data_IF_932780553053
#
_entry.id   IF_932780553053
#
_cell.length_a   1.000
_cell.length_b   1.000
_cell.length_c   1.000
_cell.angle_alpha   90.00
_cell.angle_beta   90.00
_cell.angle_gamma   90.00
#
_symmetry.space_group_name_H-M   'P 1'
#
loop_
_entity.id
_entity.type
_entity.pdbx_description
1 polymer ?
#
# COMPACT_ATOMS: atom_id res chain seq x y z
N UNK A 1 15.73 -10.49 24.50
CA UNK A 1 14.47 -10.45 23.65
C UNK A 1 15.44 -11.86 22.51
N UNK A 2 14.95 -12.85 22.49
CA UNK A 2 15.98 -13.46 21.49
C UNK A 2 15.37 -13.11 19.84
N UNK A 3 16.48 -13.82 18.52
CA UNK A 3 15.87 -13.34 17.25
C UNK A 3 14.47 -14.05 16.85
N UNK A 4 14.27 -15.26 17.59
CA UNK A 4 13.31 -16.20 17.12
C UNK A 4 12.04 -15.16 17.29
N UNK A 5 12.06 -14.26 18.05
CA UNK A 5 10.50 -13.41 18.73
C UNK A 5 10.33 -12.47 18.01
N UNK A 6 11.75 -11.67 17.44
CA UNK A 6 11.53 -10.84 16.79
C UNK A 6 10.73 -10.93 15.50
N UNK A 7 11.46 -12.27 14.66
CA UNK A 7 11.10 -13.34 13.09
C UNK A 7 9.25 -13.53 13.36
N UNK A 8 8.88 -13.82 14.65
CA UNK A 8 7.79 -14.02 14.93
C UNK A 8 7.03 -12.47 14.60
N UNK A 9 7.19 -12.19 15.52
CA UNK A 9 6.38 -10.91 15.34
C UNK A 9 6.41 -9.56 14.13
N UNK A 10 7.50 -9.64 13.46
CA UNK A 10 7.62 -9.61 11.75
C UNK A 10 6.35 -10.12 11.14
N UNK A 11 6.16 -11.00 11.00
CA UNK A 11 5.59 -12.01 10.10
C UNK A 11 4.00 -12.07 11.02
N UNK A 12 3.51 -12.52 12.45
CA UNK A 12 2.61 -11.61 12.39
C UNK A 12 1.72 -10.12 12.05
N UNK A 13 2.60 -9.51 11.94
CA UNK A 13 2.23 -8.04 11.54
C UNK A 13 2.55 -7.96 10.19
N UNK A 14 2.85 -8.65 9.41
CA UNK A 14 2.47 -9.23 7.83
C UNK A 14 1.33 -9.85 6.94
N UNK A 15 1.05 -10.94 8.06
CA UNK A 15 -0.02 -11.76 8.21
C UNK A 15 -1.44 -10.45 8.21
N UNK A 16 -1.44 -9.67 9.65
CA UNK A 16 -2.30 -8.87 9.80
C UNK A 16 -2.63 -7.75 9.04
N UNK A 17 -1.49 -7.05 8.85
CA UNK A 17 -1.73 -6.16 7.38
C UNK A 17 -2.48 -7.00 6.22
N UNK A 18 -1.29 -8.12 5.61
CA UNK A 18 -2.44 -8.48 4.44
C UNK A 18 -3.63 -9.01 4.57
N UNK A 19 -4.22 -9.25 5.57
CA UNK A 19 -5.60 -9.75 5.95
C UNK A 19 -6.40 -8.68 6.28
N UNK A 20 -5.85 -7.01 6.72
CA UNK A 20 -6.69 -6.40 6.33
C UNK A 20 -6.85 -5.46 5.09
N UNK A 21 -6.02 -5.83 4.44
CA UNK A 21 -5.91 -4.85 2.86
C UNK A 21 -6.85 -6.25 1.58
N UNK A 22 -6.65 -7.09 2.41
CA UNK A 22 -7.44 -8.28 1.66
C UNK A 22 -9.23 -7.99 1.62
N UNK A 23 -9.19 -7.44 3.04
CA UNK A 23 -10.75 -7.54 3.62
C UNK A 23 -11.19 -6.38 3.21
N UNK A 24 -10.57 -4.93 2.82
CA UNK A 24 -10.85 -3.80 2.39
C UNK A 24 -11.13 -4.36 0.58
N UNK A 25 -10.33 -5.19 0.07
CA UNK A 25 -10.68 -5.57 -1.19
C UNK A 25 -12.06 -5.88 -1.17
N UNK A 26 -12.17 -7.26 -0.64
CA UNK A 26 -13.55 -7.73 -0.36
C UNK A 26 -14.65 -6.84 -0.12
N UNK A 27 -14.58 -6.27 0.77
CA UNK A 27 -15.75 -5.59 0.84
C UNK A 27 -15.73 -4.42 0.11
N UNK A 28 -14.73 -3.66 -0.54
CA UNK A 28 -14.74 -2.76 -1.87
C UNK A 28 -15.30 -3.54 -3.05
N UNK A 29 -15.61 -4.88 -3.07
CA UNK A 29 -15.69 -5.90 -4.61
C UNK A 29 -17.23 -6.21 -4.12
N UNK A 30 -17.63 -6.18 -2.80
CA UNK A 30 -19.26 -6.69 -2.31
C UNK A 30 -20.27 -5.45 -2.26
N UNK A 31 -19.64 -4.73 -2.03
CA UNK A 31 -20.29 -3.33 -2.18
C UNK A 31 -20.12 -2.62 -3.35
N UNK A 32 -19.31 -2.62 -4.59
CA UNK A 32 -19.48 -2.40 -5.66
C UNK A 32 -20.93 -2.43 -6.29
N UNK A 33 -21.60 -1.35 -6.82
CA UNK A 33 -22.97 -1.19 -7.27
C UNK A 33 -22.81 -0.96 -8.98
N UNK A 34 -21.68 -1.02 -9.54
CA UNK A 34 -21.95 -0.72 -10.94
C UNK A 34 -21.57 0.72 -11.71
N UNK A 35 -21.85 1.48 -11.00
CA UNK A 35 -22.15 2.93 -10.83
C UNK A 35 -21.03 3.32 -10.97
N UNK A 36 -21.00 4.59 -12.10
CA UNK A 36 -19.41 5.67 -12.55
C UNK A 36 -19.86 6.44 -11.00
N UNK A 37 -18.25 6.75 -10.32
CA UNK A 37 -18.63 7.43 -9.36
C UNK A 37 -18.87 6.80 -8.01
N UNK A 38 -18.50 5.38 -8.35
CA UNK A 38 -19.17 5.06 -6.56
C UNK A 38 -18.11 5.22 -5.87
N UNK A 39 -18.93 5.21 -4.44
CA UNK A 39 -18.12 6.20 -3.23
C UNK A 39 -17.74 5.09 -2.67
N UNK A 40 -17.61 4.09 -3.23
CA UNK A 40 -16.65 2.88 -2.89
C UNK A 40 -15.66 2.80 -3.79
N UNK A 41 -15.08 3.44 -4.12
CA UNK A 41 -13.72 3.40 -5.15
C UNK A 41 -12.65 4.42 -4.06
N UNK A 42 -13.61 5.54 -3.79
CA UNK A 42 -12.78 6.53 -2.63
C UNK A 42 -12.87 5.64 -1.68
N UNK A 43 -13.49 4.70 -0.76
CA UNK A 43 -13.52 4.04 0.25
C UNK A 43 -12.42 3.14 0.19
N UNK A 44 -12.25 2.41 -1.31
CA UNK A 44 -11.00 1.58 -1.46
C UNK A 44 -9.36 2.73 -1.09
N UNK A 45 -9.72 3.51 -1.58
CA UNK A 45 -8.26 4.42 -1.81
C UNK A 45 -8.09 4.81 -0.67
N UNK A 46 -9.16 5.47 0.00
CA UNK A 46 -8.82 6.20 1.30
C UNK A 46 -8.67 4.77 2.59
N UNK A 47 -8.68 3.42 2.38
CA UNK A 47 -8.76 2.79 3.81
C UNK A 47 -7.39 2.20 3.05
N UNK A 48 -7.01 2.58 2.04
CA UNK A 48 -5.67 1.88 1.99
C UNK A 48 -4.80 2.73 1.90
N UNK A 49 -4.93 4.15 1.38
CA UNK A 49 -3.83 4.87 2.19
C UNK A 49 -3.78 5.15 3.31
N UNK A 50 -4.83 4.89 4.50
CA UNK A 50 -4.74 4.93 6.01
C UNK A 50 -3.40 3.61 6.19
N UNK A 51 -4.09 2.63 5.83
CA UNK A 51 -3.34 1.28 5.84
C UNK A 51 -1.79 0.98 5.04
N UNK A 52 -1.64 2.50 4.50
CA UNK A 52 -0.01 2.89 4.09
C UNK A 52 0.61 3.92 4.88
N UNK A 53 1.75 4.35 5.30
CA UNK A 53 2.31 4.50 5.94
C UNK A 53 2.35 6.50 5.19
N UNK A 54 2.54 7.13 6.28
CA UNK A 54 1.94 8.96 6.10
C UNK A 54 3.37 9.48 5.48
N UNK A 55 4.35 8.62 5.20
CA UNK A 55 5.37 9.24 3.88
C UNK A 55 4.54 9.17 2.69
N UNK A 56 2.98 8.26 2.42
CA UNK A 56 2.19 8.47 1.99
C UNK A 56 1.88 9.58 0.91
N UNK A 57 1.65 10.60 1.49
CA UNK A 57 1.44 11.69 0.39
C UNK A 57 2.78 11.81 -0.72
N UNK A 58 3.85 11.82 -0.76
CA UNK A 58 4.72 11.40 -1.86
C UNK A 58 4.85 11.04 -2.62
N UNK A 59 5.02 9.46 -1.85
CA UNK A 59 4.80 8.11 -2.67
C UNK A 59 3.26 8.01 -3.43
N UNK A 60 1.91 8.45 -2.68
CA UNK A 60 1.18 8.42 -3.58
C UNK A 60 1.16 9.13 -4.65
N UNK A 61 1.35 10.83 -4.66
CA UNK A 61 2.11 11.25 -5.95
C UNK A 61 2.81 10.53 -6.76
N UNK A 62 3.43 9.79 -6.62
CA UNK A 62 4.43 9.68 -7.47
C UNK A 62 3.61 8.10 -7.78
N UNK A 63 2.83 7.20 -7.39
CA UNK A 63 2.15 6.03 -7.76
C UNK A 63 0.75 6.60 -8.63
N UNK A 64 0.61 7.78 -8.22
CA UNK A 64 -0.87 8.08 -9.77
C UNK A 64 0.09 8.40 -10.58
N UNK A 65 1.33 9.14 -10.66
CA UNK A 65 1.92 9.20 -12.02
C UNK A 65 2.27 7.94 -12.57
N UNK A 66 3.00 6.86 -11.36
CA UNK A 66 3.39 5.65 -12.10
C UNK A 66 1.69 5.10 -12.69
N UNK A 67 0.84 5.32 -12.30
CA UNK A 67 -0.53 4.84 -12.35
C UNK A 67 -0.99 5.14 -13.74
N UNK A 68 -0.75 6.61 -14.13
CA UNK A 68 -1.26 7.20 -15.40
C UNK A 68 -0.36 7.11 -16.31
N UNK A 69 0.90 6.79 -16.65
CA UNK A 69 2.00 6.58 -16.97
C UNK A 69 1.52 5.11 -17.39
N UNK A 70 1.77 3.79 -16.73
CA UNK A 70 1.32 2.87 -17.20
C UNK A 70 0.03 2.77 -18.01
N UNK A 71 -1.10 3.10 -17.53
CA UNK A 71 -2.30 2.72 -17.76
C UNK A 71 -2.15 3.54 -19.58
N UNK A 72 -1.55 5.08 -19.99
CA UNK A 72 -1.24 5.29 -21.30
C UNK A 72 -0.27 4.78 -22.03
N UNK A 73 0.72 4.07 -21.29
CA UNK A 73 1.63 3.09 -22.12
C UNK A 73 0.83 2.03 -22.59
N UNK A 74 0.14 1.34 -21.79
CA UNK A 74 -0.55 0.42 -22.18
C UNK A 74 -2.03 0.47 -23.26
N UNK A 75 -2.64 1.48 -23.39
CA UNK A 75 -3.78 2.55 -24.31
C UNK A 75 -5.22 1.66 -23.34
N UNK A 76 -4.51 1.41 -22.19
CA UNK A 76 -5.60 0.86 -21.22
C UNK A 76 -6.94 1.93 -20.65
N UNK A 77 -6.75 3.15 -21.35
CA UNK A 77 -7.58 4.24 -20.79
C UNK A 77 -9.21 4.04 -20.93
N UNK A 78 -9.82 3.18 -21.40
CA UNK A 78 -11.21 3.02 -21.66
C UNK A 78 -11.47 2.56 -20.17
N UNK A 79 -10.48 1.67 -19.64
CA UNK A 79 -10.87 0.93 -18.49
C UNK A 79 -10.97 2.00 -17.43
N UNK A 80 -10.53 3.32 -17.59
CA UNK A 80 -10.83 4.92 -16.80
C UNK A 80 -12.07 4.89 -16.90
N UNK A 81 -12.53 4.85 -18.03
CA UNK A 81 -13.86 5.70 -18.15
C UNK A 81 -15.35 5.20 -17.35
N UNK A 82 -14.82 4.09 -16.74
CA UNK A 82 -15.86 3.10 -16.15
C UNK A 82 -15.05 2.34 -15.65
N UNK A 83 -15.81 2.56 -13.93
CA UNK A 83 -15.26 1.69 -12.89
C UNK A 83 -16.32 0.86 -12.92
N UNK A 84 -15.40 -0.58 -12.40
CA UNK A 84 -15.88 -1.95 -12.83
C UNK A 84 -14.44 -2.18 -12.02
N UNK A 85 -15.43 -3.59 -11.74
CA UNK A 85 -14.51 -4.81 -10.53
C UNK A 85 -12.81 -5.04 -11.11
N UNK A 86 -12.45 -4.81 -12.63
CA UNK A 86 -10.70 -4.42 -13.29
C UNK A 86 -10.23 -3.37 -12.40
N UNK A 87 -11.36 -2.53 -12.58
CA UNK A 87 -10.12 -1.43 -12.36
C UNK A 87 -9.76 -1.09 -10.73
N UNK A 88 -10.80 -1.68 -9.67
CA UNK A 88 -10.81 -1.71 -8.66
C UNK A 88 -9.52 -2.58 -8.21
N UNK A 89 -9.91 -3.95 -8.64
CA UNK A 89 -8.47 -4.68 -8.26
C UNK A 89 -7.25 -4.47 -8.49
N UNK A 90 -6.97 -3.56 -9.83
CA UNK A 90 -5.80 -2.98 -10.08
C UNK A 90 -5.50 -1.36 -9.04
N UNK A 91 -6.67 -0.51 -8.67
CA UNK A 91 -6.10 0.11 -8.16
C UNK A 91 -5.75 -0.07 -6.78
N UNK A 92 -6.36 -1.26 -6.10
CA UNK A 92 -5.87 -2.11 -5.04
C UNK A 92 -4.35 -2.72 -5.38
N UNK A 93 -3.98 -3.41 -6.34
CA UNK A 93 -2.42 -4.06 -6.63
C UNK A 93 -1.71 -2.76 -7.07
N UNK A 94 -2.05 -2.06 -6.80
CA UNK A 94 -1.24 -0.37 -7.28
C UNK A 94 -0.73 0.25 -6.32
N UNK A 95 -1.67 0.10 -4.68
CA UNK A 95 -1.32 0.62 -3.69
C UNK A 95 -1.14 -0.61 -2.62
N UNK A 96 -1.29 -1.59 -2.96
CA UNK A 96 -0.39 -2.72 -2.05
C UNK A 96 0.86 -3.12 -2.18
N UNK A 97 1.48 -3.14 -3.71
CA UNK A 97 2.65 -2.93 -3.89
C UNK A 97 3.75 -2.51 -3.01
N UNK A 98 3.46 -1.12 -3.03
CA UNK A 98 3.97 -0.19 -2.69
C UNK A 98 3.99 0.15 -1.15
N UNK A 99 2.92 -0.23 -0.58
CA UNK A 99 2.40 0.04 1.03
C UNK A 99 3.11 -1.21 1.62
N UNK A 100 3.04 -2.48 0.96
CA UNK A 100 4.17 -3.64 1.20
C UNK A 100 5.61 -3.26 1.16
N UNK A 101 6.30 -2.30 0.56
CA UNK A 101 7.18 -2.19 0.12
C UNK A 101 8.01 -1.24 1.82
N UNK A 102 6.73 -0.42 1.57
CA UNK A 102 6.85 0.78 2.84
C UNK A 102 7.28 0.15 4.53
N UNK A 103 6.30 -0.70 4.04
CA UNK A 103 5.97 -0.95 5.93
C UNK A 103 6.85 -2.17 5.57
N UNK A 104 7.71 -3.28 5.05
CA UNK A 104 8.02 -4.33 5.27
C UNK A 104 9.71 -4.20 4.99
N UNK A 105 9.99 -3.21 4.05
CA UNK A 105 11.63 -3.00 3.13
C UNK A 105 11.84 -1.51 3.98
N UNK A 106 11.19 -0.40 3.59
CA UNK A 106 11.89 0.82 3.98
C UNK A 106 12.16 1.24 5.66
N UNK A 107 10.87 0.69 6.22
CA UNK A 107 10.63 0.74 7.45
C UNK A 107 12.01 0.53 8.71
N UNK A 108 12.36 -1.33 8.22
CA UNK A 108 13.22 -2.20 8.69
C UNK A 108 14.59 -0.87 8.11
N UNK A 109 14.98 -0.67 7.02
CA UNK A 109 16.05 -0.18 6.61
C UNK A 109 16.68 1.17 7.55
N UNK A 110 15.68 1.56 7.27
CA UNK A 110 15.85 3.06 8.52
C UNK A 110 16.12 3.55 9.62
N UNK A 111 15.27 2.19 10.12
CA UNK A 111 15.16 2.06 11.44
C UNK A 111 16.87 1.44 11.71
N UNK A 112 17.12 0.61 11.31
CA UNK A 112 18.69 -0.11 11.44
C UNK A 112 19.70 0.96 11.24
N UNK A 113 19.54 1.83 9.69
CA UNK A 113 20.47 3.54 9.86
C UNK A 113 20.31 3.99 11.17
N UNK A 114 19.21 4.50 11.46
CA UNK A 114 19.37 5.04 12.84
C UNK A 114 20.23 4.37 14.18
N UNK A 115 19.59 3.28 14.19
CA UNK A 115 20.53 2.63 14.99
C UNK A 115 22.09 2.74 14.91
N UNK A 116 22.38 2.60 14.05
CA UNK A 116 23.92 2.31 13.63
C UNK A 116 24.13 3.70 13.64
N UNK A 117 23.66 5.14 13.38
CA UNK A 117 24.52 6.33 13.50
C UNK A 117 24.25 6.73 14.95
N UNK A 118 22.85 6.27 15.52
CA UNK A 118 23.19 6.54 17.38
C UNK A 118 24.76 5.94 18.07
N UNK A 119 24.90 4.90 17.46
CA UNK A 119 26.15 3.96 18.38
C UNK A 119 27.59 4.95 17.73
N UNK A 120 27.48 5.16 16.47
CA UNK A 120 28.56 5.81 16.61
C UNK A 120 28.49 7.66 17.26
N UNK A 121 27.99 8.00 17.14
CA UNK A 121 27.86 9.02 18.19
C UNK A 121 28.41 8.94 19.49
N UNK A 122 27.89 7.99 20.34
CA UNK A 122 28.00 7.45 21.59
C UNK A 122 29.47 6.99 21.87
N UNK A 123 30.38 7.18 20.85
CA UNK A 123 31.46 6.62 21.13
C UNK A 123 32.60 7.68 20.85
N UNK A 124 32.09 9.17 20.53
CA UNK A 124 32.83 9.81 21.32
C UNK A 124 32.77 11.03 22.50
#
# INVERSE_FOLDING_TARGET
>A
MSLINKKLLINTLKFSWLSMVTVVLIITLLFFDGRKNSDIEDFLVYSMFLLTFPSGIIISGLMFIIFYFFMSVFSIEDIMYDVNYVYLILVWFFLFIPGYIQWFFLIPITCRKYQDKKNRYGQR
#
